data_IF_063075648396
#
_entry.id   IF_063075648396
#
_cell.length_a   1.000
_cell.length_b   1.000
_cell.length_c   1.000
_cell.angle_alpha   90.00
_cell.angle_beta   90.00
_cell.angle_gamma   90.00
#
_symmetry.space_group_name_H-M   'P 1'
#
loop_
_entity.id
_entity.type
_entity.pdbx_description
1 polymer ?
#
# COMPACT_ATOMS: atom_id res chain seq x y z
N UNK A 1 -38.46 -26.98 -9.29
CA UNK A 1 -37.50 -26.05 -8.72
C UNK A 1 -36.23 -25.75 -9.62
N UNK A 2 -36.37 -25.23 -10.52
CA UNK A 2 -34.98 -24.53 -11.53
C UNK A 2 -34.46 -23.26 -10.93
N UNK A 3 -32.95 -23.58 -11.23
CA UNK A 3 -32.24 -22.69 -10.78
C UNK A 3 -32.62 -20.91 -11.46
N UNK A 4 -32.51 -20.27 -10.47
CA UNK A 4 -32.67 -18.66 -10.58
C UNK A 4 -31.53 -17.94 -11.83
N UNK A 5 -32.48 -17.38 -12.53
CA UNK A 5 -31.23 -16.91 -13.65
C UNK A 5 -29.78 -15.96 -12.80
N UNK A 6 -29.16 -15.87 -13.14
CA UNK A 6 -27.79 -15.03 -12.79
C UNK A 6 -28.11 -13.59 -13.06
N UNK A 7 -28.57 -12.91 -12.04
CA UNK A 7 -28.96 -11.42 -12.13
C UNK A 7 -27.75 -10.55 -12.45
N UNK A 8 -27.68 -10.24 -13.55
CA UNK A 8 -26.85 -9.08 -14.09
C UNK A 8 -26.38 -8.02 -12.81
N UNK A 9 -25.56 -8.07 -12.29
CA UNK A 9 -25.09 -6.97 -11.56
C UNK A 9 -24.57 -5.39 -12.31
N UNK A 10 -25.14 -5.02 -12.63
CA UNK A 10 -25.13 -3.58 -13.64
C UNK A 10 -23.51 -2.75 -13.29
N UNK A 11 -22.97 -3.07 -14.00
CA UNK A 11 -22.11 -1.65 -14.53
C UNK A 11 -22.37 -0.31 -14.18
N UNK A 12 -22.08 0.45 -13.17
CA UNK A 12 -22.22 1.18 -12.30
C UNK A 12 -21.13 2.21 -13.11
N UNK A 13 -21.97 3.14 -14.19
CA UNK A 13 -20.70 4.10 -15.01
C UNK A 13 -21.00 5.38 -14.05
N UNK A 14 -19.71 5.07 -13.27
CA UNK A 14 -19.04 6.98 -12.52
C UNK A 14 -19.73 8.24 -13.65
N UNK A 15 -20.32 8.81 -13.21
CA UNK A 15 -20.34 10.16 -13.82
C UNK A 15 -19.54 11.09 -13.22
N UNK A 16 -18.53 11.88 -13.55
CA UNK A 16 -17.58 12.84 -13.39
C UNK A 16 -18.42 14.31 -12.46
N UNK A 17 -19.18 14.30 -11.47
CA UNK A 17 -19.34 15.33 -10.81
C UNK A 17 -17.84 16.43 -11.15
N UNK A 18 -17.61 17.78 -10.91
CA UNK A 18 -16.44 18.59 -11.01
C UNK A 18 -16.52 19.06 -9.60
N UNK A 19 -15.70 19.13 -8.83
CA UNK A 19 -14.98 19.38 -7.72
C UNK A 19 -13.60 19.39 -7.47
N UNK A 20 -12.61 20.28 -7.43
CA UNK A 20 -11.66 20.84 -8.21
C UNK A 20 -10.49 20.37 -7.13
N UNK A 21 -9.96 18.61 -7.95
CA UNK A 21 -8.79 18.51 -7.55
C UNK A 21 -8.12 18.50 -8.74
N UNK A 22 -6.88 18.76 -9.13
CA UNK A 22 -6.11 18.82 -10.15
C UNK A 22 -5.64 17.28 -10.45
N UNK A 23 -6.10 16.43 -10.98
CA UNK A 23 -5.32 15.47 -11.14
C UNK A 23 -4.26 15.68 -12.22
N UNK A 24 -3.11 15.25 -12.03
CA UNK A 24 -2.20 15.27 -12.60
C UNK A 24 -2.09 13.98 -13.56
N UNK A 25 -3.06 14.28 -14.80
CA UNK A 25 -3.12 13.66 -15.87
C UNK A 25 -1.51 13.64 -16.45
N UNK A 26 -0.97 12.83 -16.53
CA UNK A 26 0.53 12.55 -17.28
C UNK A 26 1.58 12.59 -16.97
N UNK A 27 2.02 13.12 -15.59
CA UNK A 27 3.37 12.55 -14.89
C UNK A 27 3.65 11.32 -14.63
N UNK A 28 5.09 10.98 -15.85
CA UNK A 28 5.62 9.44 -15.73
C UNK A 28 5.95 9.12 -14.16
N UNK A 29 5.19 8.67 -13.57
CA UNK A 29 5.77 8.14 -12.41
C UNK A 29 7.34 7.01 -12.10
N UNK A 30 7.98 7.57 -11.28
CA UNK A 30 9.30 6.82 -11.08
C UNK A 30 8.94 5.81 -11.10
N UNK A 31 10.33 5.33 -12.15
CA UNK A 31 10.73 3.52 -12.28
C UNK A 31 11.35 2.72 -11.11
N UNK A 32 12.13 4.26 -10.03
CA UNK A 32 12.06 3.40 -8.88
C UNK A 32 11.15 3.07 -7.71
N UNK A 33 10.30 3.69 -8.03
CA UNK A 33 9.25 3.03 -7.01
C UNK A 33 9.18 1.74 -7.35
N UNK A 34 9.07 1.21 -6.14
CA UNK A 34 8.43 -0.47 -5.66
C UNK A 34 7.13 -0.66 -4.95
N UNK A 35 6.54 -0.77 -6.26
CA UNK A 35 5.26 -1.13 -5.99
C UNK A 35 4.76 -2.38 -6.06
N UNK A 36 3.69 -3.09 -5.35
CA UNK A 36 3.04 -4.39 -5.63
C UNK A 36 2.19 -4.39 -5.60
N UNK A 37 0.85 -4.90 -6.46
CA UNK A 37 -0.35 -5.18 -6.01
C UNK A 37 -0.80 -5.80 -4.60
N UNK A 38 -1.91 -5.57 -3.74
CA UNK A 38 -2.76 -6.60 -3.18
C UNK A 38 -3.77 -7.56 -3.51
N UNK A 39 -3.15 -8.90 -3.73
CA UNK A 39 -4.20 -9.70 -3.77
C UNK A 39 -4.64 -11.09 -3.03
N UNK A 40 -4.15 -10.30 -2.15
CA UNK A 40 -4.28 -11.98 -0.97
C UNK A 40 -5.54 -10.79 -0.12
N UNK A 41 -6.50 -11.22 0.55
CA UNK A 41 -7.09 -10.66 1.69
C UNK A 41 -6.61 -10.66 2.82
N UNK A 42 -6.94 -9.59 3.36
CA UNK A 42 -6.06 -8.89 4.89
C UNK A 42 -4.76 -8.86 4.78
N UNK A 43 -3.93 -8.91 3.48
CA UNK A 43 -2.46 -8.98 3.32
C UNK A 43 -2.12 -7.25 3.61
N UNK A 44 -2.92 -6.68 3.73
CA UNK A 44 -2.62 -5.03 3.52
C UNK A 44 -2.17 -4.18 4.18
N UNK A 45 -1.65 -5.21 5.49
CA UNK A 45 -0.48 -4.85 6.73
C UNK A 45 1.13 -4.98 5.94
N UNK A 46 1.23 -6.54 5.85
CA UNK A 46 2.37 -6.63 5.07
C UNK A 46 2.62 -6.32 3.73
N UNK A 47 1.95 -5.55 3.14
CA UNK A 47 1.79 -4.86 1.61
C UNK A 47 2.52 -3.57 2.07
N UNK A 48 1.98 -2.61 2.80
CA UNK A 48 2.49 -1.77 3.25
C UNK A 48 4.00 -1.72 4.38
N UNK A 49 4.19 -2.89 4.70
CA UNK A 49 5.63 -2.79 4.96
C UNK A 49 6.19 -3.22 4.04
N UNK A 50 6.09 -4.25 3.23
CA UNK A 50 6.64 -4.40 1.77
C UNK A 50 7.09 -2.86 0.78
N UNK A 51 5.79 -2.24 0.61
CA UNK A 51 6.38 -0.70 0.35
C UNK A 51 6.96 0.06 0.70
N UNK A 52 6.89 0.26 2.61
CA UNK A 52 7.97 0.72 3.30
C UNK A 52 9.39 0.88 3.25
N UNK A 53 9.37 -0.62 3.32
CA UNK A 53 11.32 -1.05 3.06
C UNK A 53 11.57 -0.62 1.80
N UNK A 54 11.30 -1.14 1.02
CA UNK A 54 11.29 -1.23 -0.67
C UNK A 54 11.87 0.01 -1.07
N UNK A 55 10.66 0.67 -0.75
CA UNK A 55 11.03 2.83 -1.47
C UNK A 55 11.83 3.24 -0.45
N UNK A 56 12.25 2.68 0.88
CA UNK A 56 13.39 2.81 1.80
C UNK A 56 15.12 2.38 1.63
N UNK A 57 15.02 1.73 0.93
CA UNK A 57 16.63 0.45 0.64
C UNK A 57 17.65 1.40 0.56
N UNK A 58 17.21 2.60 0.52
CA UNK A 58 19.22 3.91 0.56
C UNK A 58 18.77 4.13 1.23
N UNK A 59 17.95 4.12 2.31
CA UNK A 59 18.27 4.51 3.86
C UNK A 59 18.27 3.35 5.64
N UNK A 60 17.89 2.30 4.45
CA UNK A 60 17.77 1.21 5.25
C UNK A 60 18.88 -0.24 5.04
N UNK A 61 20.37 -0.67 5.72
CA UNK A 61 20.99 -1.58 5.20
C UNK A 61 20.32 -2.78 5.58
N UNK A 62 19.66 -3.34 4.90
CA UNK A 62 18.68 -4.96 4.63
C UNK A 62 20.37 -6.13 4.80
N UNK A 63 20.26 -6.69 5.49
CA UNK A 63 21.00 -8.02 5.91
C UNK A 63 21.46 -8.71 4.89
N UNK A 64 22.44 -9.59 4.49
CA UNK A 64 22.72 -9.71 2.76
C UNK A 64 22.05 -11.43 3.25
N UNK A 65 20.89 -11.22 2.89
CA UNK A 65 20.52 -13.37 2.45
C UNK A 65 19.56 -13.32 3.48
N UNK A 66 19.28 -12.00 4.19
CA UNK A 66 17.79 -11.86 5.06
C UNK A 66 16.83 -12.43 3.91
N UNK A 67 15.58 -12.31 4.46
CA UNK A 67 14.39 -12.41 4.03
C UNK A 67 13.97 -11.25 2.82
N UNK A 68 13.89 -10.10 3.55
CA UNK A 68 13.50 -9.00 2.38
C UNK A 68 14.62 -8.60 1.29
N UNK A 69 16.44 -8.60 1.60
CA UNK A 69 17.22 -9.04 0.80
C UNK A 69 17.12 -9.48 -0.52
N UNK A 70 16.65 -11.04 -0.37
CA UNK A 70 16.35 -11.83 -1.38
C UNK A 70 15.57 -11.14 -2.04
N UNK A 71 14.10 -11.29 -1.16
CA UNK A 71 12.53 -11.19 -1.85
C UNK A 71 13.01 -9.57 -2.47
N UNK A 72 13.54 -8.32 -2.80
CA UNK A 72 13.71 -7.59 -3.33
C UNK A 72 14.47 -7.89 -4.78
N UNK A 73 15.78 -8.22 -4.71
CA UNK A 73 16.67 -9.23 -5.42
C UNK A 73 16.01 -9.92 -6.38
N UNK A 74 14.73 -11.00 -5.85
CA UNK A 74 13.98 -12.05 -7.00
C UNK A 74 13.35 -11.10 -7.64
N UNK A 75 12.58 -10.02 -6.87
CA UNK A 75 11.33 -9.03 -7.40
C UNK A 75 11.75 -8.07 -8.02
N UNK A 76 12.86 -7.43 -8.60
CA UNK A 76 13.72 -6.51 -8.72
C UNK A 76 12.78 -6.25 -10.21
N UNK A 77 13.31 -7.36 -11.05
CA UNK A 77 12.57 -6.92 -12.92
C UNK A 77 11.03 -7.74 -12.80
N UNK A 78 10.42 -7.15 -11.99
CA UNK A 78 8.90 -7.55 -11.94
C UNK A 78 7.95 -6.68 -12.08
N UNK A 79 6.97 -7.08 -12.61
CA UNK A 79 5.81 -6.02 -12.58
C UNK A 79 5.00 -5.76 -11.34
N UNK A 80 4.23 -5.10 -10.94
CA UNK A 80 2.87 -5.04 -9.60
C UNK A 80 2.53 -6.03 -9.45
N UNK A 81 1.90 -6.59 -10.53
CA UNK A 81 1.10 -8.27 -10.59
C UNK A 81 1.97 -8.94 -10.59
N UNK A 82 2.84 -9.06 -10.96
CA UNK A 82 3.98 -10.36 -10.74
C UNK A 82 4.74 -10.50 -9.44
N UNK A 83 4.69 -9.25 -9.10
CA UNK A 83 5.08 -8.85 -7.29
C UNK A 83 4.38 -9.42 -6.41
N UNK A 84 3.08 -9.60 -7.07
CA UNK A 84 1.56 -9.63 -5.84
C UNK A 84 1.33 -11.44 -5.96
N UNK A 85 1.83 -11.71 -7.49
CA UNK A 85 1.84 -13.71 -7.59
C UNK A 85 2.91 -13.98 -6.68
N UNK A 86 3.98 -13.59 -6.85
CA UNK A 86 5.32 -13.71 -6.25
C UNK A 86 5.15 -14.00 -4.57
N UNK A 87 4.62 -13.02 -4.35
CA UNK A 87 4.31 -13.24 -2.85
C UNK A 87 2.65 -13.84 -2.10
N UNK A 88 1.81 -14.17 -3.22
CA UNK A 88 1.19 -15.37 -3.18
C UNK A 88 1.43 -16.93 -3.13
N UNK A 89 2.66 -16.94 -3.42
CA UNK A 89 3.48 -18.04 -3.78
C UNK A 89 4.64 -18.31 -2.31
N UNK A 90 4.65 -17.32 -1.46
CA UNK A 90 5.66 -16.99 -0.12
C UNK A 90 5.27 -17.75 1.09
N UNK A 91 5.70 -19.55 0.96
CA UNK A 91 5.19 -19.49 2.66
C UNK A 91 6.14 -18.93 3.47
N UNK A 92 7.08 -18.35 3.43
CA UNK A 92 7.78 -17.90 4.38
C UNK A 92 7.02 -16.55 5.09
N UNK A 93 6.69 -15.87 3.99
CA UNK A 93 5.83 -14.38 4.39
C UNK A 93 5.01 -14.76 4.98
N UNK A 94 3.54 -15.73 4.47
CA UNK A 94 2.78 -16.33 5.05
C UNK A 94 2.69 -17.01 6.15
N UNK A 95 3.58 -17.63 6.62
CA UNK A 95 3.96 -18.05 8.21
C UNK A 95 4.05 -16.67 9.07
N UNK A 96 5.15 -15.95 8.61
CA UNK A 96 5.81 -14.55 9.33
C UNK A 96 4.46 -13.95 9.31
N UNK A 97 3.31 -13.37 8.34
CA UNK A 97 2.11 -12.90 8.48
C UNK A 97 1.46 -13.71 9.67
N UNK A 98 0.58 -14.95 9.72
CA UNK A 98 0.08 -15.67 10.79
C UNK A 98 0.73 -15.37 12.15
N UNK A 99 2.16 -15.55 12.38
CA UNK A 99 2.85 -14.84 13.52
C UNK A 99 2.55 -13.90 13.97
N UNK A 100 2.75 -12.74 13.17
CA UNK A 100 2.50 -11.50 13.88
C UNK A 100 0.94 -11.22 13.96
N UNK A 101 -0.20 -11.72 13.37
CA UNK A 101 -1.66 -11.57 13.26
C UNK A 101 -2.18 -12.12 14.65
N UNK A 102 -0.95 -13.53 15.18
CA UNK A 102 -1.65 -13.70 16.36
C UNK A 102 -0.74 -13.37 17.49
N UNK A 103 0.08 -12.24 17.39
CA UNK A 103 0.76 -12.06 18.60
C UNK A 103 0.28 -10.34 19.09
N UNK A 104 -0.59 -10.08 18.67
CA UNK A 104 -1.01 -8.53 18.95
C UNK A 104 -1.77 -8.73 20.40
N UNK A 105 -2.09 -7.78 20.82
CA UNK A 105 -2.60 -7.85 22.07
C UNK A 105 -4.56 -7.86 22.06
N UNK A 106 -4.91 -7.96 20.73
CA UNK A 106 -6.39 -8.45 20.45
C UNK A 106 -6.25 -9.27 19.94
N UNK A 107 -7.69 -10.19 19.43
CA UNK A 107 -8.30 -11.20 19.23
C UNK A 107 -8.28 -10.86 17.73
N UNK A 108 -7.86 -11.58 16.45
CA UNK A 108 -7.36 -11.58 15.31
C UNK A 108 -8.80 -11.95 14.61
N UNK A 109 -9.43 -10.85 14.09
CA UNK A 109 -10.73 -10.54 13.54
C UNK A 109 -10.60 -10.76 12.09
N UNK A 110 -11.61 -11.76 11.21
CA UNK A 110 -11.52 -11.74 9.48
C UNK A 110 -12.65 -10.68 8.83
N UNK A 111 -13.39 -10.37 9.75
CA UNK A 111 -13.63 -9.12 8.72
C UNK A 111 -13.92 -7.99 9.48
N UNK A 112 -12.65 -7.34 8.92
CA UNK A 112 -12.27 -5.81 8.36
C UNK A 112 -12.24 -5.06 7.79
N UNK A 113 -12.60 -3.77 7.90
CA UNK A 113 -12.80 -2.74 6.73
C UNK A 113 -11.79 -1.80 6.98
N UNK A 114 -11.03 -2.06 7.42
CA UNK A 114 -9.81 -1.27 8.13
C UNK A 114 -8.33 -1.47 6.76
N UNK A 115 -8.10 -0.69 6.26
CA UNK A 115 -7.19 -0.79 5.40
C UNK A 115 -5.61 0.22 5.70
N UNK A 116 -4.33 -0.45 5.10
CA UNK A 116 -3.10 0.16 5.37
C UNK A 116 -2.89 1.03 4.43
N UNK A 117 -2.46 2.18 4.33
CA UNK A 117 -1.59 2.74 3.00
C UNK A 117 -0.20 3.09 3.03
N UNK A 118 0.41 3.08 2.17
CA UNK A 118 2.44 3.25 3.26
C UNK A 118 2.33 4.72 1.95
N UNK A 119 2.77 5.66 3.04
CA UNK A 119 3.51 7.18 1.83
C UNK A 119 5.16 7.12 2.10
N UNK A 120 5.72 6.93 0.98
CA UNK A 120 6.96 7.41 0.65
C UNK A 120 7.89 7.89 -0.05
N UNK A 121 8.52 9.15 0.37
CA UNK A 121 9.11 9.72 -0.65
C UNK A 121 10.46 9.01 -1.65
N UNK A 122 10.53 9.10 -3.03
CA UNK A 122 11.13 8.57 -4.27
C UNK A 122 11.72 9.56 -5.26
N UNK A 123 12.54 9.97 -5.66
CA UNK A 123 12.94 10.91 -6.66
C UNK A 123 12.78 12.24 -6.46
N UNK A 124 12.71 12.35 -4.83
CA UNK A 124 11.74 13.57 -4.69
C UNK A 124 10.46 13.70 -4.75
N UNK A 125 9.78 12.99 -4.66
CA UNK A 125 8.33 13.00 -4.79
C UNK A 125 7.93 11.76 -3.88
N UNK A 126 6.44 12.65 -3.53
CA UNK A 126 5.72 12.24 -2.16
C UNK A 126 4.57 11.15 -2.97
N UNK A 127 5.01 9.85 -2.82
CA UNK A 127 4.03 8.82 -3.10
C UNK A 127 3.18 8.03 -1.93
N UNK A 128 2.08 7.90 -2.71
CA UNK A 128 0.86 7.00 -1.82
C UNK A 128 0.64 5.46 -2.40
N UNK A 129 1.05 4.43 -1.82
CA UNK A 129 0.97 3.00 -2.24
C UNK A 129 -0.23 2.33 -1.84
N UNK A 130 -1.01 2.26 -1.97
CA UNK A 130 -2.14 1.46 -1.80
C UNK A 130 -2.13 0.21 -2.61
N UNK A 131 -1.84 -1.00 -2.15
CA UNK A 131 -1.76 -2.33 -3.06
C UNK A 131 -3.38 -2.41 -3.53
N UNK A 132 -4.24 -1.50 -2.88
CA UNK A 132 -5.74 -2.34 -3.49
C UNK A 132 -5.81 -1.58 -5.58
N UNK A 133 -4.78 0.01 -5.53
CA UNK A 133 -4.88 0.87 -6.33
C UNK A 133 -3.90 0.26 -7.87
N UNK A 134 -4.56 0.48 -8.84
CA UNK A 134 -4.17 0.31 -10.38
C UNK A 134 -2.23 0.46 -10.37
N UNK A 135 -2.25 1.73 -9.43
CA UNK A 135 -0.90 2.30 -9.67
C UNK A 135 -0.64 3.32 -8.33
N UNK A 136 0.77 3.69 -7.95
CA UNK A 136 0.75 4.69 -6.90
C UNK A 136 0.55 6.00 -7.30
N UNK A 137 0.05 6.61 -6.59
CA UNK A 137 -0.52 7.81 -6.45
C UNK A 137 0.43 9.33 -5.97
N UNK A 138 0.95 9.56 -6.72
CA UNK A 138 1.77 11.02 -6.58
C UNK A 138 1.05 11.94 -5.97
N UNK A 139 1.85 12.63 -4.65
CA UNK A 139 0.96 13.85 -4.12
C UNK A 139 1.60 15.32 -4.19
N UNK A 140 2.96 14.97 -5.44
CA UNK A 140 3.76 16.29 -5.72
C UNK A 140 4.92 16.08 -5.06
N UNK A 141 5.67 17.15 -4.55
CA UNK A 141 7.33 17.10 -4.49
C UNK A 141 7.13 17.16 -2.79
N UNK A 142 8.13 16.19 -2.16
CA UNK A 142 8.48 15.97 -0.96
C UNK A 142 10.47 15.70 -0.95
N UNK A 143 10.54 15.32 -0.01
CA UNK A 143 12.44 15.31 0.76
C UNK A 143 12.07 13.97 2.04
N UNK A 144 13.24 13.37 2.48
CA UNK A 144 13.16 12.59 3.22
C UNK A 144 13.21 13.62 4.22
N UNK A 145 13.60 14.77 4.59
CA UNK A 145 13.49 15.54 5.67
C UNK A 145 12.07 16.18 5.86
N UNK A 146 11.00 16.31 5.00
CA UNK A 146 9.48 16.56 4.76
C UNK A 146 8.80 15.76 4.28
N UNK A 147 8.97 14.73 4.44
CA UNK A 147 8.05 13.04 4.39
C UNK A 147 7.21 13.22 5.38
N UNK A 148 7.57 13.18 6.45
CA UNK A 148 6.68 13.16 7.53
C UNK A 148 5.49 14.65 7.32
N UNK A 149 5.87 15.44 7.49
CA UNK A 149 4.71 17.17 7.46
C UNK A 149 3.89 16.40 5.85
N UNK A 150 4.38 16.31 4.90
CA UNK A 150 4.17 16.19 3.24
C UNK A 150 2.79 14.78 3.34
N UNK A 151 3.45 13.80 3.98
CA UNK A 151 1.98 12.74 4.11
C UNK A 151 1.15 13.17 4.93
N UNK A 152 1.50 13.90 6.50
CA UNK A 152 0.67 14.03 7.45
C UNK A 152 -0.51 15.65 6.69
N UNK A 153 0.12 16.02 5.79
CA UNK A 153 -1.15 16.89 5.18
C UNK A 153 -2.54 16.20 4.59
N UNK A 154 -1.92 15.32 3.46
CA UNK A 154 -2.63 13.95 2.68
C UNK A 154 -3.52 13.42 3.69
N UNK A 155 -2.96 12.83 4.65
CA UNK A 155 -3.63 12.11 5.76
C UNK A 155 -4.67 12.78 6.81
N UNK A 156 -3.85 14.36 6.83
CA UNK A 156 -5.46 15.10 7.45
C UNK A 156 -6.24 15.54 6.76
N UNK A 157 -6.34 15.35 5.45
CA UNK A 157 -7.22 15.42 3.88
C UNK A 157 -7.86 14.49 4.47
N UNK A 158 -7.68 13.08 4.03
CA UNK A 158 -8.42 11.83 4.16
C UNK A 158 -9.01 11.89 5.70
N UNK A 159 -8.20 12.28 6.60
CA UNK A 159 -9.76 11.88 8.01
C UNK A 159 -10.83 13.32 7.75
N UNK A 160 -10.33 14.20 7.05
CA UNK A 160 -11.35 14.88 7.44
C UNK A 160 -12.44 14.97 6.12
N UNK A 161 -12.57 14.09 5.33
CA UNK A 161 -13.44 13.13 4.55
C UNK A 161 -14.79 12.19 5.16
N UNK A 162 -14.36 12.14 6.19
CA UNK A 162 -14.87 11.51 6.66
C UNK A 162 -14.72 11.76 8.65
N UNK A 163 -15.34 13.02 9.28
CA UNK A 163 -15.43 13.88 10.36
C UNK A 163 -15.94 12.99 11.12
N UNK A 164 -16.63 12.18 11.06
CA UNK A 164 -17.08 10.83 12.33
C UNK A 164 -16.55 9.70 12.75
N UNK A 165 -15.74 9.72 12.45
CA UNK A 165 -14.91 8.21 12.15
C UNK A 165 -13.66 9.12 13.00
N UNK A 166 -13.20 7.89 14.04
CA UNK A 166 -12.19 7.74 14.33
C UNK A 166 -11.53 6.47 14.59
N UNK A 167 -11.31 5.81 13.51
CA UNK A 167 -10.82 4.73 13.02
C UNK A 167 -9.51 4.88 12.44
N UNK A 168 -8.28 5.96 12.70
CA UNK A 168 -7.52 5.72 12.14
C UNK A 168 -5.98 5.81 13.14
N UNK A 169 -4.98 5.49 12.56
CA UNK A 169 -3.60 4.94 13.03
C UNK A 169 -2.50 5.36 12.27
N UNK A 170 -1.54 6.04 12.40
CA UNK A 170 -0.31 6.46 11.89
C UNK A 170 0.67 5.82 12.68
N UNK A 171 1.61 4.71 11.68
CA UNK A 171 2.99 4.64 11.93
C UNK A 171 3.97 5.23 11.29
N UNK A 172 5.23 5.02 12.03
CA UNK A 172 6.35 6.18 11.23
C UNK A 172 7.44 4.81 11.52
N UNK A 173 8.19 4.78 10.59
CA UNK A 173 9.02 4.24 10.02
C UNK A 173 10.74 4.88 10.33
N UNK A 174 11.03 5.19 11.70
CA UNK A 174 12.15 5.98 11.86
C UNK A 174 13.60 5.35 12.36
N UNK A 175 14.37 6.02 12.01
CA UNK A 175 15.43 5.48 12.81
C UNK A 175 15.70 5.46 14.49
N UNK A 176 16.38 4.71 15.07
CA UNK A 176 16.61 5.09 16.38
C UNK A 176 16.71 6.21 16.30
#
# INVERSE_FOLDING_TARGET
MGPLPFDELDEEKEESGASGASTAEGKDLSKKVYFTKQTVGNACGTVGVIHAIGNATSQIKLVEGSYFDKFYKKTADMDPVQRAAFLEEDDEMEGAHSVAASAGDTDANADVNEHFVCFSCVDGELYELDGRKSQPISHGPSSPETLLQDAAKVIKARIAEDPDSVNFNVMALSKP
#
